data_IF_044207397213
#
_entry.id   IF_044207397213
#
_cell.length_a   1.000
_cell.length_b   1.000
_cell.length_c   1.000
_cell.angle_alpha   90.00
_cell.angle_beta   90.00
_cell.angle_gamma   90.00
#
_symmetry.space_group_name_H-M   'P 1'
#
loop_
_entity.id
_entity.type
_entity.pdbx_description
1 polymer ?
#
# COMPACT_ATOMS: atom_id res chain seq x y z
N UNK A 1 -4.53 -17.58 4.98
CA UNK A 1 -4.58 -17.34 3.58
C UNK A 1 -3.77 -18.88 2.65
N UNK A 2 -5.78 -19.34 2.93
CA UNK A 2 -5.43 -21.09 2.43
C UNK A 2 -4.95 -21.02 0.71
N UNK A 3 -5.16 -19.78 0.01
CA UNK A 3 -4.83 -19.82 -1.70
C UNK A 3 -3.56 -18.90 -2.03
N UNK A 4 -2.94 -19.08 -0.85
CA UNK A 4 -1.40 -18.21 -0.91
C UNK A 4 -0.55 -19.36 -1.81
N UNK A 5 0.37 -19.01 -2.81
CA UNK A 5 1.08 -19.74 -3.18
C UNK A 5 2.28 -20.39 -1.97
N UNK A 6 2.80 -21.55 -2.44
CA UNK A 6 3.57 -22.27 -1.25
C UNK A 6 5.29 -21.18 -0.94
N UNK A 7 5.20 -20.35 -2.46
CA UNK A 7 6.38 -19.79 -2.62
C UNK A 7 6.28 -18.36 -1.96
N UNK A 8 4.98 -17.61 -1.48
CA UNK A 8 4.36 -16.75 -0.41
C UNK A 8 5.51 -16.12 0.84
N UNK A 9 5.85 -14.81 0.57
CA UNK A 9 6.64 -14.73 1.69
C UNK A 9 6.25 -13.23 2.10
N UNK A 10 5.74 -13.47 3.64
CA UNK A 10 5.62 -12.43 3.87
C UNK A 10 6.54 -11.29 4.22
N UNK A 11 6.41 -9.95 3.89
CA UNK A 11 7.05 -8.85 4.05
C UNK A 11 6.41 -7.30 4.58
N UNK A 12 5.13 -7.74 5.54
CA UNK A 12 4.34 -7.02 6.24
C UNK A 12 5.03 -7.48 7.30
N UNK A 13 4.56 -6.30 8.62
CA UNK A 13 4.50 -6.60 9.89
C UNK A 13 3.40 -7.04 10.54
N UNK A 14 3.83 -8.58 11.29
CA UNK A 14 2.97 -9.43 11.41
C UNK A 14 1.68 -9.01 12.09
N UNK A 15 2.24 -8.16 13.29
CA UNK A 15 2.01 -7.36 14.68
C UNK A 15 0.18 -6.32 13.60
N UNK A 16 1.08 -5.84 12.93
CA UNK A 16 0.04 -5.24 12.19
C UNK A 16 -0.84 -6.02 11.43
N UNK A 17 -0.74 -6.63 10.91
CA UNK A 17 -1.80 -7.81 10.48
C UNK A 17 -2.50 -8.26 11.31
N UNK A 18 -2.49 -8.83 12.19
CA UNK A 18 -3.19 -9.55 13.36
C UNK A 18 -4.17 -8.29 14.01
N UNK A 19 -3.59 -6.68 14.41
CA UNK A 19 -4.45 -6.12 15.09
C UNK A 19 -5.59 -5.73 13.78
N UNK A 20 -5.22 -5.51 12.95
CA UNK A 20 -6.06 -5.30 11.96
C UNK A 20 -7.47 -6.02 11.55
N UNK A 21 -7.05 -7.72 11.69
CA UNK A 21 -7.88 -8.80 11.68
C UNK A 21 -9.19 -8.61 12.65
N UNK A 22 -8.69 -8.25 13.96
CA UNK A 22 -9.94 -7.40 14.83
C UNK A 22 -10.23 -6.64 15.59
N UNK A 23 -9.88 -5.32 14.34
CA UNK A 23 -10.31 -3.86 14.17
C UNK A 23 -11.22 -3.30 13.36
N UNK A 24 -12.50 -3.33 14.08
CA UNK A 24 -13.42 -3.02 13.31
C UNK A 24 -13.49 -1.47 12.19
N UNK A 25 -13.90 -1.20 10.95
CA UNK A 25 -14.53 -0.45 10.21
C UNK A 25 -14.75 0.57 11.10
N UNK A 26 -14.70 1.84 11.35
CA UNK A 26 -15.90 2.79 12.05
C UNK A 26 -16.99 3.26 11.17
N UNK A 27 -17.55 2.64 9.83
CA UNK A 27 -18.45 2.62 9.17
C UNK A 27 -18.85 1.45 9.46
N UNK A 28 -20.45 1.49 9.85
CA UNK A 28 -21.27 0.70 9.98
C UNK A 28 -21.83 -0.61 8.70
N UNK A 29 -21.86 -1.42 8.97
CA UNK A 29 -21.78 -3.02 8.06
C UNK A 29 -20.86 -3.21 7.04
N UNK A 30 -18.96 -2.78 7.49
CA UNK A 30 -18.22 -2.59 6.60
C UNK A 30 -17.35 -4.06 7.85
N UNK A 31 -17.57 -4.41 8.37
CA UNK A 31 -16.79 -5.83 9.16
C UNK A 31 -15.33 -5.09 9.45
N UNK A 32 -14.74 -5.83 9.18
CA UNK A 32 -13.08 -5.77 10.04
C UNK A 32 -12.17 -5.17 8.76
N UNK A 33 -11.57 -4.50 9.21
CA UNK A 33 -10.30 -3.86 8.55
C UNK A 33 -8.88 -5.03 7.59
N UNK A 34 -9.15 -5.88 8.01
CA UNK A 34 -8.10 -7.22 7.87
C UNK A 34 -8.77 -7.52 6.53
N UNK A 35 -10.67 -7.29 6.34
CA UNK A 35 -10.92 -8.07 4.92
C UNK A 35 -10.57 -7.20 3.99
N UNK A 36 -9.77 -5.91 4.13
CA UNK A 36 -9.33 -5.35 3.00
C UNK A 36 -8.50 -5.15 2.98
N UNK A 37 -8.09 -4.63 1.29
CA UNK A 37 -6.86 -5.14 0.39
C UNK A 37 -6.28 -3.50 1.17
N UNK A 38 -5.18 -2.52 1.30
CA UNK A 38 -4.52 -0.99 1.72
C UNK A 38 -4.27 -0.66 -0.03
N UNK A 39 -4.34 0.18 0.31
CA UNK A 39 -3.46 0.96 -0.79
C UNK A 39 -3.19 2.37 -0.44
N UNK A 40 -1.60 2.69 -0.38
CA UNK A 40 -1.34 3.85 -0.21
C UNK A 40 -1.88 4.85 -1.22
N UNK A 41 -1.67 6.20 -0.69
CA UNK A 41 -1.64 7.45 -1.26
C UNK A 41 -0.28 7.81 -1.74
N UNK A 42 0.89 7.36 -1.17
CA UNK A 42 1.76 7.52 -1.61
C UNK A 42 2.63 6.13 -2.06
N UNK A 43 4.02 6.22 -2.80
CA UNK A 43 4.86 4.92 -3.36
C UNK A 43 5.74 4.73 -2.30
N UNK A 44 6.04 5.84 -1.93
CA UNK A 44 6.46 6.07 -0.83
C UNK A 44 6.56 5.76 0.65
N UNK A 45 5.93 4.99 0.85
CA UNK A 45 4.87 4.43 2.26
C UNK A 45 5.82 4.13 3.52
N UNK A 46 5.73 4.26 4.71
CA UNK A 46 6.42 3.63 5.99
C UNK A 46 6.67 2.04 5.89
N UNK A 47 5.49 1.58 5.26
CA UNK A 47 5.85 0.23 5.37
C UNK A 47 6.95 -0.38 4.11
N UNK A 48 7.48 0.56 2.94
CA UNK A 48 8.39 0.41 2.22
C UNK A 48 9.60 0.85 2.70
N UNK A 49 9.03 2.15 3.36
CA UNK A 49 10.60 2.45 4.50
C UNK A 49 11.37 1.30 4.93
N UNK A 50 10.68 0.94 6.04
CA UNK A 50 10.91 -0.04 6.76
C UNK A 50 11.54 -1.67 5.70
N UNK A 51 10.59 -2.32 4.79
CA UNK A 51 11.54 -3.09 4.18
C UNK A 51 12.33 -2.86 3.63
N UNK A 52 12.85 -1.77 2.99
CA UNK A 52 13.66 -1.00 2.36
C UNK A 52 15.17 -0.78 2.79
N UNK A 53 14.87 -0.12 4.24
CA UNK A 53 15.93 0.32 5.40
C UNK A 53 16.69 -0.86 6.19
N UNK A 54 15.73 -1.70 6.45
CA UNK A 54 15.78 -2.57 7.31
C UNK A 54 15.19 -1.94 8.77
N UNK A 55 14.49 -0.97 8.85
CA UNK A 55 14.36 0.02 10.28
C UNK A 55 13.61 -1.16 11.20
N UNK A 56 13.07 -1.63 10.47
CA UNK A 56 12.15 -3.17 11.86
C UNK A 56 12.55 -4.52 11.42
N UNK A 57 14.01 -4.64 11.52
CA UNK A 57 14.77 -6.07 10.77
C UNK A 57 14.70 -6.53 12.76
N UNK A 58 14.44 -7.51 12.81
CA UNK A 58 13.95 -8.86 12.00
C UNK A 58 12.39 -8.85 11.78
N UNK A 59 11.61 -8.09 12.59
CA UNK A 59 9.86 -8.09 12.68
C UNK A 59 9.86 -7.70 11.36
N UNK A 60 10.38 -7.36 10.49
CA UNK A 60 10.11 -6.54 8.94
C UNK A 60 11.09 -7.31 8.46
N UNK A 61 11.11 -8.23 7.48
CA UNK A 61 12.52 -8.49 6.48
C UNK A 61 12.72 -7.59 5.77
N UNK A 62 14.12 -7.27 5.44
CA UNK A 62 14.49 -6.21 4.95
C UNK A 62 14.67 -6.70 3.70
N UNK A 63 14.87 -6.08 2.21
CA UNK A 63 14.39 -6.48 0.93
C UNK A 63 15.39 -5.26 -0.21
N UNK A 64 15.91 -5.99 -1.06
CA UNK A 64 16.43 -4.96 -2.05
C UNK A 64 15.38 -4.32 -2.84
N UNK A 65 15.39 -3.18 -3.22
CA UNK A 65 14.14 -2.60 -3.93
C UNK A 65 14.06 -3.05 -5.22
N UNK A 66 14.88 -3.93 -5.69
CA UNK A 66 14.68 -4.98 -7.22
C UNK A 66 13.66 -5.96 -6.74
N UNK A 67 13.62 -6.36 -5.65
CA UNK A 67 12.44 -7.45 -5.26
C UNK A 67 11.16 -6.87 -4.79
N UNK A 68 10.87 -6.10 -4.81
CA UNK A 68 10.04 -5.38 -4.59
C UNK A 68 8.73 -4.86 -5.98
N UNK A 69 7.81 -4.97 -6.29
CA UNK A 69 7.30 -4.24 -7.08
C UNK A 69 5.58 -3.49 -6.23
N UNK A 70 6.31 -1.97 -7.43
CA UNK A 70 4.95 -1.47 -6.91
C UNK A 70 4.05 -0.84 -8.03
N UNK A 71 2.84 -1.38 -7.48
CA UNK A 71 1.54 -1.31 -8.24
C UNK A 71 0.76 0.30 -8.38
N UNK A 72 0.63 0.68 -9.17
CA UNK A 72 -0.63 1.48 -9.72
C UNK A 72 -1.97 1.59 -9.66
N UNK A 73 -2.49 2.10 -9.50
CA UNK A 73 -3.87 2.25 -9.60
C UNK A 73 -4.56 3.24 -9.56
N UNK A 74 -5.73 3.59 -10.10
CA UNK A 74 -6.67 4.67 -10.32
C UNK A 74 -8.03 5.00 -8.81
N UNK A 75 -7.87 5.87 -8.18
CA UNK A 75 -9.05 5.59 -7.02
C UNK A 75 -10.18 5.45 -7.85
N UNK A 76 -10.00 6.52 -8.80
CA UNK A 76 -11.61 6.15 -9.42
C UNK A 76 -12.47 5.06 -9.98
N UNK A 77 -11.18 4.12 -10.46
CA UNK A 77 -11.44 3.04 -10.80
C UNK A 77 -11.94 1.76 -9.69
N UNK A 78 -11.24 2.39 -8.83
CA UNK A 78 -10.77 1.30 -7.49
C UNK A 78 -12.50 1.81 -6.61
N UNK A 79 -12.53 2.94 -6.31
CA UNK A 79 -14.27 3.42 -6.42
C UNK A 79 -15.49 3.47 -6.92
N UNK A 80 -15.20 2.59 -7.65
CA UNK A 80 -16.37 2.09 -8.88
C UNK A 80 -16.58 0.81 -9.08
N UNK A 81 -15.48 -0.13 -8.21
CA UNK A 81 -16.16 -1.44 -8.11
C UNK A 81 -17.41 -1.19 -6.75
N UNK A 82 -17.85 -2.62 -7.45
CA UNK A 82 -18.80 -3.09 -6.81
C UNK A 82 -18.50 -3.33 -5.07
N UNK A 83 -17.16 -3.77 -4.98
CA UNK A 83 -17.13 -3.96 -3.78
C UNK A 83 -17.12 -2.82 -2.82
N UNK A 84 -17.19 -2.99 -1.12
CA UNK A 84 -17.22 -2.05 -0.39
C UNK A 84 -15.85 -1.30 -0.52
N UNK A 85 -15.35 -0.25 -0.20
CA UNK A 85 -14.67 0.62 -0.50
C UNK A 85 -14.85 1.83 1.24
N UNK A 86 -13.34 2.08 1.59
CA UNK A 86 -13.19 3.48 2.48
C UNK A 86 -11.98 4.14 2.28
N UNK A 87 -11.53 5.23 2.40
CA UNK A 87 -10.38 5.44 3.11
C UNK A 87 -9.99 6.05 4.00
N UNK A 88 -8.84 6.57 4.77
CA UNK A 88 -8.36 7.09 5.95
C UNK A 88 -8.29 8.39 6.01
N UNK A 89 -7.60 8.68 7.06
CA UNK A 89 -6.85 9.76 7.23
C UNK A 89 -5.82 10.61 7.84
N UNK A 90 -5.30 8.96 7.87
CA UNK A 90 -4.10 7.96 9.07
C UNK A 90 -4.39 6.75 8.64
N UNK A 91 -3.08 5.96 9.40
CA UNK A 91 -2.89 4.77 9.88
C UNK A 91 -4.54 3.79 9.61
N UNK A 92 -5.15 3.32 8.90
CA UNK A 92 -6.30 2.73 9.35
C UNK A 92 -6.79 1.97 10.78
N UNK A 93 -5.83 1.30 11.36
CA UNK A 93 -6.27 0.64 12.77
C UNK A 93 -5.95 1.34 13.73
N UNK A 94 -4.96 3.08 13.06
CA UNK A 94 -5.01 3.73 14.68
C UNK A 94 -6.58 4.43 15.23
N UNK A 95 -6.06 4.52 16.71
CA UNK A 95 -7.71 5.17 17.17
C UNK A 95 -8.38 6.33 16.82
N UNK A 96 -7.09 7.63 16.72
CA UNK A 96 -7.62 9.02 16.22
C UNK A 96 -7.70 9.13 14.54
N UNK A 97 -7.83 8.13 13.74
CA UNK A 97 -7.90 8.08 12.52
C UNK A 97 -9.10 7.47 12.32
N UNK A 98 -10.00 8.38 10.95
CA UNK A 98 -11.11 8.82 10.50
C UNK A 98 -11.31 7.77 9.47
N UNK A 99 -12.45 7.46 9.21
CA UNK A 99 -13.21 6.59 8.08
C UNK A 99 -13.80 6.81 7.39
N UNK A 100 -13.70 7.31 5.94
CA UNK A 100 -14.46 8.06 5.09
C UNK A 100 -14.65 7.16 4.28
N UNK A 101 -16.21 6.98 3.30
CA UNK A 101 -16.37 6.38 2.65
C UNK A 101 -17.35 7.03 0.80
N UNK A 102 -16.86 8.73 1.13
CA UNK A 102 -17.13 9.37 0.23
C UNK A 102 -16.46 10.14 -0.71
N UNK A 103 -15.93 10.01 -1.43
CA UNK A 103 -14.82 10.79 -2.02
C UNK A 103 -14.98 12.12 -2.11
N UNK A 104 -16.09 12.98 -1.41
CA UNK A 104 -15.79 14.20 -1.90
C UNK A 104 -15.32 14.84 -0.01
N UNK A 105 -15.02 13.92 0.70
CA UNK A 105 -13.66 14.18 2.08
C UNK A 105 -12.63 13.84 2.02
N UNK A 106 -12.53 13.84 0.76
CA UNK A 106 -10.53 13.41 0.36
C UNK A 106 -9.84 14.27 0.46
N UNK A 107 -10.22 15.66 0.63
CA UNK A 107 -9.55 16.93 0.70
C UNK A 107 -8.94 16.75 3.04
N UNK A 108 -9.41 15.81 3.29
CA UNK A 108 -9.36 15.13 4.75
C UNK A 108 -7.95 14.76 4.90
N UNK A 109 -7.81 14.31 3.87
CA UNK A 109 -6.28 13.26 3.60
C UNK A 109 -4.93 14.87 3.67
N UNK A 110 -4.03 14.37 4.71
CA UNK A 110 -2.53 14.98 4.71
C UNK A 110 -2.22 15.21 3.17
N UNK A 111 -2.37 15.62 2.27
CA UNK A 111 -2.06 16.13 1.01
C UNK A 111 -0.51 16.74 1.21
N UNK A 112 -0.34 17.63 2.03
CA UNK A 112 1.51 18.53 2.22
C UNK A 112 2.45 17.12 2.64
N UNK A 113 1.98 16.59 3.44
CA UNK A 113 2.88 15.30 4.13
C UNK A 113 3.42 14.34 3.21
N UNK A 114 2.11 14.22 2.44
CA UNK A 114 1.92 12.84 1.27
C UNK A 114 2.89 13.25 0.03
N UNK A 115 3.30 15.00 -0.72
CA UNK A 115 3.32 15.19 -1.35
C UNK A 115 4.78 15.60 -1.27
N UNK A 116 5.28 15.85 0.36
CA UNK A 116 6.57 16.39 0.54
C UNK A 116 7.17 15.13 1.15
N UNK A 117 6.87 13.74 0.99
CA UNK A 117 7.36 12.34 1.66
C UNK A 117 7.60 12.70 2.87
N UNK A 118 7.49 13.74 3.65
CA UNK A 118 7.74 13.78 5.18
C UNK A 118 7.06 13.41 6.35
N UNK A 119 7.29 12.22 6.60
CA UNK A 119 6.62 11.30 7.94
C UNK A 119 7.70 11.56 9.31
N UNK A 120 8.67 12.31 9.31
CA UNK A 120 8.99 13.54 10.64
C UNK A 120 8.18 13.47 11.47
N UNK A 121 8.59 13.19 12.54
CA UNK A 121 7.78 13.71 13.93
C UNK A 121 8.52 14.64 14.46
N UNK A 122 9.21 15.53 14.48
CA UNK A 122 10.15 16.52 15.03
C UNK A 122 9.06 17.61 15.66
N UNK A 123 8.23 17.98 14.62
CA UNK A 123 8.17 18.84 14.62
C UNK A 123 5.95 18.83 15.07
N UNK A 124 5.72 17.42 14.39
CA UNK A 124 4.23 17.01 14.27
C UNK A 124 4.09 15.71 14.47
N UNK A 125 4.22 15.35 16.40
CA UNK A 125 3.79 13.69 16.55
C UNK A 125 2.92 12.87 15.53
N UNK A 126 1.72 13.40 15.43
CA UNK A 126 0.61 13.10 14.53
C UNK A 126 1.30 12.63 12.84
N UNK A 127 2.44 13.38 12.71
CA UNK A 127 2.19 13.40 10.81
C UNK A 127 2.64 12.17 10.57
N UNK A 128 3.64 11.16 11.14
CA UNK A 128 3.42 10.07 10.90
C UNK A 128 2.35 8.93 10.75
N UNK A 129 1.57 9.48 11.63
CA UNK A 129 0.21 8.61 11.32
C UNK A 129 -0.77 8.73 10.29
N UNK A 130 -0.84 10.41 10.08
CA UNK A 130 -1.97 10.93 8.91
C UNK A 130 -1.25 10.97 7.65
N UNK A 131 0.34 10.40 6.80
CA UNK A 131 1.30 10.11 6.42
C UNK A 131 0.81 8.92 6.14
N UNK A 132 0.37 7.68 6.65
CA UNK A 132 -0.02 6.64 6.42
C UNK A 132 -1.67 6.64 6.51
N UNK A 133 -2.64 7.20 5.79
CA UNK A 133 -3.35 7.48 5.12
C UNK A 133 -3.45 6.12 3.86
N UNK A 134 -4.62 5.61 3.75
CA UNK A 134 -4.98 4.80 3.49
C UNK A 134 -6.53 4.35 2.29
N UNK A 135 -6.10 4.36 1.24
CA UNK A 135 -7.62 3.48 0.68
C UNK A 135 -7.90 2.11 0.64
N UNK A 136 -9.01 1.52 0.92
CA UNK A 136 -8.92 0.44 1.00
C UNK A 136 -10.16 -0.75 0.34
N UNK A 137 -10.14 -1.53 -0.29
CA UNK A 137 -11.16 -2.29 -1.38
C UNK A 137 -11.44 -3.50 -0.83
N UNK A 138 -12.35 -3.85 -0.32
CA UNK A 138 -12.88 -5.18 0.18
C UNK A 138 -12.69 -6.72 -0.41
N UNK A 139 -11.87 -7.56 -0.06
CA UNK A 139 -11.90 -8.59 -0.46
C UNK A 139 -10.92 -9.09 -1.81
N UNK A 140 -11.27 -8.52 -2.73
CA UNK A 140 -10.62 -8.43 -4.40
C UNK A 140 -10.52 -6.90 -5.29
N UNK A 141 -9.58 -7.13 -5.91
CA UNK A 141 -9.62 -6.00 -6.82
C UNK A 141 -9.06 -6.86 -7.96
N UNK A 142 -9.81 -6.63 -9.17
CA UNK A 142 -9.46 -7.36 -10.45
C UNK A 142 -7.99 -6.71 -10.85
N UNK A 143 -7.34 -7.47 -11.33
CA UNK A 143 -5.72 -7.51 -12.54
C UNK A 143 -5.86 -6.10 -13.49
N UNK A 144 -7.14 -6.58 -13.99
CA UNK A 144 -7.72 -5.43 -15.15
C UNK A 144 -7.68 -3.92 -14.73
N UNK A 145 -7.94 -3.72 -12.91
CA UNK A 145 -7.70 -2.32 -12.80
C UNK A 145 -5.71 -1.59 -12.30
N UNK A 146 -4.78 -2.49 -12.48
CA UNK A 146 -3.63 -2.05 -12.45
C UNK A 146 -3.03 -1.24 -13.79
N UNK A 147 -3.03 0.06 -13.23
CA UNK A 147 -2.67 1.51 -14.47
C UNK A 147 -1.41 0.95 -14.50
N UNK A 148 -0.55 0.46 -13.71
CA UNK A 148 1.01 0.13 -13.98
C UNK A 148 1.98 -0.95 -13.16
N UNK A 149 2.84 -1.41 -13.32
CA UNK A 149 3.81 -2.37 -12.37
C UNK A 149 5.30 -1.18 -12.41
N UNK A 150 5.48 -0.91 -11.17
CA UNK A 150 6.77 0.25 -11.38
C UNK A 150 7.92 -0.84 -10.67
N UNK A 151 8.94 -0.58 -11.31
CA UNK A 151 10.13 -1.74 -10.66
C UNK A 151 11.67 -0.59 -10.41
N UNK A 152 12.15 -1.40 -10.20
CA UNK A 152 13.21 -0.28 -9.43
C UNK A 152 14.67 -0.26 -10.94
N UNK A 153 14.45 -1.44 -11.54
CA UNK A 153 15.74 -1.70 -12.64
C UNK A 153 15.55 -2.44 -13.67
N UNK A 154 15.93 -2.26 -14.59
CA UNK A 154 15.53 -2.90 -15.88
C UNK A 154 15.65 -4.82 -15.64
N UNK A 155 16.48 -4.89 -14.88
CA UNK A 155 16.42 -6.65 -14.41
C UNK A 155 15.29 -7.30 -14.20
N UNK A 156 14.66 -6.22 -12.70
CA UNK A 156 13.43 -6.82 -12.49
C UNK A 156 12.14 -6.39 -13.49
N UNK A 157 12.40 -5.21 -14.50
CA UNK A 157 11.76 -4.94 -15.88
C UNK A 157 11.51 -6.23 -16.91
N UNK A 158 12.39 -7.02 -16.83
CA UNK A 158 12.72 -8.12 -17.60
C UNK A 158 12.06 -9.29 -17.12
N UNK A 159 12.25 -9.45 -16.23
CA UNK A 159 11.71 -10.36 -15.31
C UNK A 159 9.87 -10.49 -15.17
N UNK A 160 9.56 -9.56 -14.66
CA UNK A 160 7.74 -8.83 -14.45
C UNK A 160 7.59 -9.15 -15.88
N UNK A 161 8.19 -8.79 -17.34
CA UNK A 161 7.53 -8.77 -18.33
C UNK A 161 7.70 -9.91 -18.94
N UNK A 162 8.71 -11.08 -18.31
CA UNK A 162 8.54 -12.38 -18.78
C UNK A 162 6.72 -12.85 -17.97
N UNK A 163 6.82 -12.44 -16.34
CA UNK A 163 6.02 -13.55 -16.55
C UNK A 163 4.58 -12.97 -16.66
N UNK A 164 4.40 -10.98 -16.91
CA UNK A 164 3.20 -11.05 -17.87
C UNK A 164 2.74 -11.99 -18.85
N UNK A 165 3.82 -11.80 -19.96
CA UNK A 165 3.33 -12.57 -21.28
C UNK A 165 3.33 -14.02 -20.67
N UNK A 166 3.54 -15.33 -19.70
CA UNK A 166 3.09 -16.46 -19.42
C UNK A 166 2.12 -16.15 -19.04
N UNK A 167 0.77 -15.03 -18.79
CA UNK A 167 -0.12 -15.21 -17.94
C UNK A 167 -1.70 -14.65 -19.55
N UNK A 168 -0.53 -14.14 -20.85
CA UNK A 168 -1.28 -13.39 -21.41
C UNK A 168 -1.76 -11.90 -20.99
N UNK A 169 -1.01 -11.14 -19.59
CA UNK A 169 -1.52 -9.90 -19.17
C UNK A 169 -0.45 -8.96 -19.91
N UNK A 170 -1.34 -8.30 -20.34
CA UNK A 170 -1.10 -6.77 -20.90
C UNK A 170 -1.11 -5.66 -20.01
N UNK A 171 -0.12 -5.14 -19.28
CA UNK A 171 -0.16 -4.41 -18.11
C UNK A 171 1.71 -3.53 -18.68
N UNK A 172 1.02 -1.97 -18.26
CA UNK A 172 2.28 -1.67 -18.81
C UNK A 172 3.56 -1.61 -17.99
N UNK A 173 4.35 -1.76 -17.64
CA UNK A 173 5.90 -1.75 -16.98
C UNK A 173 6.73 -0.89 -16.45
N UNK A 174 6.86 -0.13 -15.74
CA UNK A 174 8.01 0.79 -16.22
C UNK A 174 8.90 0.74 -14.97
N UNK A 175 10.78 0.95 -15.40
CA UNK A 175 11.14 1.08 -14.71
C UNK A 175 11.69 2.46 -14.06
N UNK A 176 11.03 2.50 -12.65
CA UNK A 176 10.89 4.05 -12.25
C UNK A 176 11.31 4.53 -10.72
N UNK A 177 12.66 4.24 -10.72
CA UNK A 177 13.76 4.23 -9.24
C UNK A 177 12.79 5.54 -8.42
N UNK A 178 12.44 6.46 -8.81
CA UNK A 178 11.69 7.68 -7.96
C UNK A 178 10.71 6.71 -6.70
N UNK A 179 9.95 5.84 -7.30
CA UNK A 179 8.94 5.20 -6.41
C UNK A 179 9.66 4.75 -5.15
N UNK A 180 10.71 4.45 -4.99
CA UNK A 180 11.78 3.66 -3.96
C UNK A 180 12.63 4.85 -3.16
N UNK A 181 12.76 4.16 -1.74
CA UNK A 181 13.61 4.90 -1.10
C UNK A 181 14.93 4.82 -1.36
N UNK A 182 15.75 6.01 -1.54
CA UNK A 182 17.35 6.14 -2.31
C UNK A 182 18.06 5.01 -0.82
N UNK A 183 18.61 4.05 -1.40
CA UNK A 183 19.34 3.27 0.00
C UNK A 183 20.66 3.84 -0.29
N UNK A 184 21.26 4.80 0.80
CA UNK A 184 22.36 5.20 0.94
C UNK A 184 23.19 4.03 0.87
N UNK A 185 23.44 3.37 0.45
CA UNK A 185 24.73 1.72 0.23
C UNK A 185 25.99 2.58 0.02
#
# INVERSE_FOLDING_TARGET
NSKANSKYINIGNPEIIDVRTETPVKIEDYGMIGDYIPFYFTSKSIMLYNIQTGFRHPVVPKRHPSEILVMRFKIEELSSLESKWFFTDGQANDKATTHYNNLTDIDKIDWESIHQNNFSKSDDFDRGRRYQAEFLVKNEVPISHIESLNVYNDKAKEYVEKILKEYNLEIRVNNNKIYYFWAWL
#
